data_IF_011312874801
#
_entry.id   IF_011312874801
#
_cell.length_a   1.000
_cell.length_b   1.000
_cell.length_c   1.000
_cell.angle_alpha   90.00
_cell.angle_beta   90.00
_cell.angle_gamma   90.00
#
_symmetry.space_group_name_H-M   'P 1'
#
loop_
_entity.id
_entity.type
_entity.pdbx_description
1 polymer ?
#
# COMPACT_ATOMS: atom_id res chain seq x y z
N UNK A 1 -5.94 2.77 32.34
CA UNK A 1 -5.32 2.47 31.51
C UNK A 1 -4.46 2.81 30.01
N UNK A 2 -3.14 3.37 30.06
CA UNK A 2 -2.99 4.34 29.28
C UNK A 2 -2.88 2.73 28.01
N UNK A 3 -3.00 3.56 27.19
CA UNK A 3 -2.91 3.18 25.39
C UNK A 3 -1.23 3.61 24.73
N UNK A 4 -0.54 2.47 24.51
CA UNK A 4 0.27 1.77 24.34
C UNK A 4 0.80 1.56 23.17
N UNK A 5 1.40 2.27 22.33
CA UNK A 5 1.57 1.65 20.95
C UNK A 5 2.88 2.05 20.34
N UNK A 6 3.85 0.84 19.91
CA UNK A 6 5.17 0.60 19.95
C UNK A 6 4.84 0.30 18.08
N UNK A 7 6.31 0.90 17.54
CA UNK A 7 7.27 1.01 16.35
C UNK A 7 8.35 1.03 16.22
N UNK A 8 9.28 0.56 15.58
CA UNK A 8 10.36 1.17 15.00
C UNK A 8 10.31 1.98 14.80
N UNK A 9 10.99 3.44 15.19
CA UNK A 9 11.15 4.64 14.81
C UNK A 9 11.57 5.05 13.46
N UNK A 10 12.88 4.62 13.57
CA UNK A 10 13.60 4.59 12.83
C UNK A 10 13.70 4.06 11.11
N UNK A 11 12.45 3.13 10.75
CA UNK A 11 12.75 2.42 10.13
C UNK A 11 11.19 3.07 8.92
N UNK A 12 11.74 4.14 8.49
CA UNK A 12 10.99 5.35 7.05
C UNK A 12 10.46 3.99 5.96
N UNK A 13 8.96 4.46 5.80
CA UNK A 13 8.49 3.64 4.63
C UNK A 13 9.13 3.56 3.18
N UNK A 14 9.17 2.53 2.35
CA UNK A 14 9.88 2.57 1.56
C UNK A 14 8.87 2.09 0.23
N UNK A 15 9.14 2.79 -0.63
CA UNK A 15 8.19 2.09 -2.00
C UNK A 15 8.76 1.23 -2.81
N UNK A 16 8.11 0.34 -3.43
CA UNK A 16 8.42 -0.44 -4.12
C UNK A 16 8.83 0.32 -5.75
N UNK A 17 9.15 0.35 -6.71
CA UNK A 17 8.72 0.91 -7.58
C UNK A 17 7.40 0.35 -8.56
N UNK A 18 6.37 1.35 -9.46
CA UNK A 18 5.15 0.82 -9.92
C UNK A 18 5.43 -0.58 -10.92
N UNK A 19 4.56 -1.37 -10.76
CA UNK A 19 4.78 -2.29 -11.67
C UNK A 19 5.51 -3.39 -11.45
N UNK A 20 6.69 -3.80 -10.14
CA UNK A 20 7.65 -4.46 -10.01
C UNK A 20 7.44 -5.16 -9.29
N UNK A 21 8.38 -5.98 -9.10
CA UNK A 21 8.34 -7.31 -8.44
C UNK A 21 8.96 -7.22 -7.04
N UNK A 22 9.65 -6.19 -6.42
CA UNK A 22 10.01 -5.14 -6.06
C UNK A 22 10.08 -5.13 -4.30
N UNK A 23 8.87 -5.79 -3.73
CA UNK A 23 8.41 -5.70 -2.68
C UNK A 23 9.23 -5.88 -1.09
N UNK A 24 10.03 -7.17 -1.60
CA UNK A 24 11.28 -7.87 -1.00
C UNK A 24 12.35 -7.04 -0.74
N UNK A 25 12.74 -6.56 -1.96
CA UNK A 25 13.91 -5.07 -1.86
C UNK A 25 13.40 -4.17 -0.99
N UNK A 26 12.18 -3.56 -1.12
CA UNK A 26 11.68 -2.34 -0.61
C UNK A 26 11.72 -2.71 1.05
N UNK A 27 11.30 -3.88 1.35
CA UNK A 27 10.81 -4.65 2.63
C UNK A 27 12.91 -4.25 2.98
N UNK A 28 13.33 -4.98 2.31
CA UNK A 28 14.93 -4.99 2.67
C UNK A 28 16.03 -3.92 3.24
N UNK A 29 15.26 -2.86 1.93
CA UNK A 29 15.92 -1.55 1.81
C UNK A 29 15.30 -0.66 3.34
N UNK A 30 13.83 -0.82 3.53
CA UNK A 30 13.37 -0.22 4.74
C UNK A 30 13.95 -1.01 6.31
N UNK A 31 14.13 -2.58 6.05
CA UNK A 31 14.90 -2.74 7.68
C UNK A 31 16.09 -2.14 7.70
N UNK A 32 17.29 -2.74 6.59
CA UNK A 32 18.54 -2.13 6.20
C UNK A 32 18.85 -0.58 6.89
N UNK A 33 18.39 0.12 6.58
CA UNK A 33 18.44 2.09 6.38
C UNK A 33 18.13 2.04 8.32
N UNK A 34 16.98 1.56 8.54
CA UNK A 34 15.80 1.84 9.39
C UNK A 34 16.38 1.19 10.70
N UNK A 35 17.47 -0.35 10.65
CA UNK A 35 17.97 -1.19 11.72
C UNK A 35 19.39 -0.70 11.68
N UNK A 36 20.19 0.25 10.85
CA UNK A 36 21.68 0.40 10.67
C UNK A 36 22.04 -0.61 10.11
N UNK A 37 21.29 -1.74 9.27
CA UNK A 37 21.91 -3.36 9.34
C UNK A 37 23.15 -3.21 8.29
N UNK A 38 24.59 -3.56 8.98
CA UNK A 38 25.52 -3.91 8.14
C UNK A 38 25.63 -4.88 7.08
N UNK A 39 24.53 -4.68 5.81
CA UNK A 39 24.22 -5.23 5.09
C UNK A 39 25.53 -5.18 3.83
N UNK A 40 26.06 -6.52 3.08
CA UNK A 40 26.95 -6.72 2.20
C UNK A 40 26.59 -6.87 0.89
N UNK A 41 25.32 -6.55 0.71
CA UNK A 41 24.61 -6.07 -0.77
C UNK A 41 24.23 -4.55 -1.43
N UNK A 42 24.40 -3.74 -0.16
CA UNK A 42 24.32 -2.60 -0.65
C UNK A 42 22.51 -2.03 0.24
N UNK A 43 22.24 -0.75 -0.01
CA UNK A 43 21.53 -0.41 1.26
C UNK A 43 20.33 0.06 0.38
N UNK A 44 20.06 0.33 -0.74
CA UNK A 44 19.06 0.51 -1.62
C UNK A 44 18.43 -0.70 -2.53
N UNK A 45 17.12 -0.76 -2.26
CA UNK A 45 16.54 -2.23 -3.08
C UNK A 45 17.09 -2.15 -4.55
N UNK A 46 17.50 -1.09 -5.53
CA UNK A 46 18.36 -1.51 -6.56
C UNK A 46 19.40 -2.16 -6.59
N UNK A 47 20.38 -2.04 -5.63
CA UNK A 47 21.44 -2.54 -5.21
C UNK A 47 21.13 -3.92 -4.75
N UNK A 48 20.10 -3.65 -3.76
CA UNK A 48 20.00 -5.70 -3.42
C UNK A 48 19.26 -6.39 -4.60
N UNK A 49 18.51 -5.61 -5.35
CA UNK A 49 17.93 -6.36 -6.90
C UNK A 49 19.31 -6.82 -7.67
N UNK A 50 20.02 -5.60 -7.82
CA UNK A 50 21.58 -6.06 -8.59
C UNK A 50 22.12 -7.09 -8.18
N UNK A 51 22.46 -6.93 -7.12
CA UNK A 51 23.11 -8.39 -6.39
C UNK A 51 22.40 -9.56 -6.52
N UNK A 52 21.26 -9.65 -6.15
CA UNK A 52 20.38 -11.15 -6.70
C UNK A 52 20.79 -11.57 -7.42
N UNK A 53 20.25 -10.40 -8.80
CA UNK A 53 20.19 -10.84 -9.97
C UNK A 53 21.96 -11.64 -10.37
N UNK A 54 22.68 -10.86 -10.02
CA UNK A 54 24.21 -11.22 -10.63
C UNK A 54 24.63 -12.06 -9.83
N UNK A 55 24.75 -12.20 -8.49
CA UNK A 55 25.50 -13.02 -7.62
C UNK A 55 24.42 -14.74 -7.04
N UNK A 56 23.29 -14.63 -7.70
CA UNK A 56 22.28 -15.87 -6.65
C UNK A 56 21.49 -15.98 -8.22
N UNK A 57 21.03 -15.65 -9.21
CA UNK A 57 20.08 -15.73 -10.09
C UNK A 57 21.24 -16.82 -11.48
N UNK A 58 22.26 -15.69 -11.60
CA UNK A 58 22.98 -16.11 -12.75
C UNK A 58 24.06 -17.20 -12.46
N UNK A 59 24.13 -17.76 -11.08
CA UNK A 59 24.76 -18.93 -10.96
C UNK A 59 24.45 -19.96 -11.33
N UNK A 60 23.19 -20.19 -11.94
CA UNK A 60 22.10 -21.20 -12.73
C UNK A 60 21.97 -20.93 -13.78
N UNK A 61 22.28 -19.71 -14.31
CA UNK A 61 22.30 -19.59 -15.94
C UNK A 61 23.56 -19.64 -16.79
N UNK A 62 24.39 -20.30 -17.79
CA UNK A 62 25.22 -20.47 -18.52
C UNK A 62 25.06 -19.53 -19.53
N UNK A 63 23.99 -18.40 -18.96
CA UNK A 63 24.22 -16.87 -20.65
C UNK A 63 24.81 -16.09 -20.54
N UNK A 64 25.49 -15.36 -20.95
CA UNK A 64 26.10 -14.12 -21.24
C UNK A 64 25.36 -13.12 -20.83
N UNK A 65 24.42 -13.09 -20.42
CA UNK A 65 23.83 -12.28 -20.00
C UNK A 65 23.83 -10.78 -19.27
N UNK A 66 24.43 -9.89 -19.95
CA UNK A 66 24.79 -8.31 -19.60
C UNK A 66 24.91 -8.39 -17.97
N UNK A 67 26.51 -8.41 -17.42
CA UNK A 67 26.35 -7.73 -15.93
C UNK A 67 25.73 -6.60 -15.90
N UNK A 68 24.66 -5.89 -15.75
CA UNK A 68 23.98 -4.94 -15.47
C UNK A 68 24.91 -4.22 -13.87
N UNK A 69 26.05 -3.41 -13.95
CA UNK A 69 26.64 -2.83 -12.82
C UNK A 69 25.50 -2.62 -11.68
N UNK A 70 24.19 -1.85 -12.09
CA UNK A 70 22.72 -1.56 -11.66
C UNK A 70 21.79 -1.65 -12.09
N UNK A 71 20.62 -1.77 -11.21
CA UNK A 71 19.22 -2.11 -12.15
C UNK A 71 18.68 -1.13 -11.82
N UNK A 72 19.05 -0.29 -11.37
CA UNK A 72 18.24 1.07 -11.27
C UNK A 72 19.45 2.40 -12.69
N UNK A 73 18.77 3.07 -13.17
CA UNK A 73 19.06 4.16 -14.15
C UNK A 73 19.57 5.41 -12.72
N UNK A 74 20.41 6.32 -13.18
CA UNK A 74 20.74 7.40 -12.60
C UNK A 74 19.27 8.57 -12.47
N UNK A 75 18.66 8.24 -12.99
CA UNK A 75 17.11 8.99 -13.29
C UNK A 75 15.90 8.28 -11.71
N UNK A 76 16.80 7.15 -11.10
CA UNK A 76 15.92 5.95 -10.68
C UNK A 76 14.87 5.32 -11.22
N UNK A 77 14.23 5.03 -12.50
CA UNK A 77 13.83 3.87 -13.15
C UNK A 77 14.68 3.05 -12.77
N UNK A 78 14.20 1.95 -12.92
CA UNK A 78 14.07 -0.06 -13.01
C UNK A 78 14.76 0.04 -14.41
N UNK A 79 15.61 -0.80 -14.68
CA UNK A 79 15.13 -1.66 -16.01
C UNK A 79 14.64 -2.70 -15.95
N UNK A 80 14.25 -2.95 -17.21
CA UNK A 80 13.00 -4.36 -17.31
C UNK A 80 13.72 -5.94 -16.95
N UNK A 81 15.02 -5.68 -17.45
CA UNK A 81 15.32 -6.99 -17.05
C UNK A 81 15.75 -6.80 -15.71
N UNK A 82 15.52 -6.12 -15.15
CA UNK A 82 15.90 -6.08 -13.37
C UNK A 82 14.59 -6.43 -12.87
N UNK A 83 13.37 -6.47 -13.15
CA UNK A 83 11.89 -6.60 -12.62
C UNK A 83 12.06 -8.47 -12.23
N UNK A 84 12.48 -8.44 -11.14
CA UNK A 84 12.50 -9.86 -10.67
C UNK A 84 11.97 -10.15 -9.22
N UNK A 85 11.37 -10.98 -9.00
CA UNK A 85 10.97 -11.96 -7.62
C UNK A 85 12.11 -12.22 -6.83
N UNK A 86 11.71 -12.64 -5.54
CA UNK A 86 12.84 -13.09 -4.53
C UNK A 86 12.08 -14.46 -4.79
N UNK A 87 13.01 -15.52 -5.08
CA UNK A 87 12.32 -16.82 -4.52
C UNK A 87 12.40 -17.56 -3.16
N UNK A 88 11.73 -17.99 -2.90
CA UNK A 88 11.55 -18.37 -1.47
C UNK A 88 12.68 -19.07 -0.88
N UNK A 89 13.43 -19.84 -1.47
CA UNK A 89 14.73 -20.86 -1.12
C UNK A 89 15.39 -19.79 -1.40
N UNK A 90 16.08 -18.79 -1.66
CA UNK A 90 16.75 -18.10 -1.32
C UNK A 90 16.34 -16.51 -0.33
N UNK A 91 15.47 -16.24 0.25
CA UNK A 91 14.76 -15.15 1.23
C UNK A 91 15.92 -15.75 2.26
N UNK A 92 16.42 -16.66 3.00
CA UNK A 92 17.13 -16.93 4.00
C UNK A 92 18.79 -16.43 3.47
N UNK A 93 19.28 -16.39 1.91
CA UNK A 93 20.53 -16.35 2.15
C UNK A 93 20.75 -14.87 1.36
N UNK A 94 19.83 -14.10 0.75
CA UNK A 94 19.67 -13.13 1.03
C UNK A 94 19.59 -11.65 2.31
N UNK A 95 18.37 -11.89 2.83
CA UNK A 95 18.29 -11.36 4.17
C UNK A 95 19.71 -11.51 4.95
N UNK A 96 20.32 -12.75 5.09
CA UNK A 96 21.52 -12.68 5.67
C UNK A 96 22.81 -12.37 5.23
N UNK A 97 22.60 -12.06 3.87
CA UNK A 97 23.37 -10.76 3.16
C UNK A 97 23.15 -9.58 3.49
N UNK A 98 21.36 -9.18 3.55
CA UNK A 98 21.33 -7.77 3.95
C UNK A 98 21.55 -7.41 5.71
N UNK A 99 22.19 -8.46 6.11
CA UNK A 99 22.69 -8.86 7.44
C UNK A 99 21.33 -8.57 8.97
N UNK A 100 20.34 -9.69 8.46
CA UNK A 100 19.35 -10.63 9.13
C UNK A 100 19.46 -12.02 9.30
N UNK A 101 19.62 -12.30 10.34
CA UNK A 101 19.54 -13.80 10.69
C UNK A 101 17.65 -13.81 10.68
N UNK A 102 16.91 -15.09 9.58
CA UNK A 102 15.78 -15.42 9.65
C UNK A 102 15.26 -16.49 10.41
N UNK A 103 14.59 -16.56 11.21
CA UNK A 103 14.07 -17.80 11.49
C UNK A 103 12.65 -18.03 10.28
N UNK A 104 12.82 -19.35 9.88
CA UNK A 104 11.34 -19.45 9.37
C UNK A 104 10.46 -20.64 9.94
N UNK A 105 9.08 -19.94 9.73
CA UNK A 105 7.71 -20.56 10.40
C UNK A 105 6.79 -20.94 9.66
N UNK A 106 6.48 -22.18 9.62
CA UNK A 106 5.96 -22.82 8.57
C UNK A 106 4.17 -22.84 9.29
N UNK A 107 4.33 -22.53 10.08
CA UNK A 107 2.77 -22.67 11.14
C UNK A 107 2.26 -21.51 11.38
N UNK A 108 1.56 -20.90 10.32
CA UNK A 108 0.98 -19.43 10.56
C UNK A 108 -0.61 -19.25 11.42
N UNK A 109 -0.66 -20.23 11.71
CA UNK A 109 -1.81 -20.24 13.03
C UNK A 109 -0.95 -19.62 14.08
N UNK A 110 0.50 -19.39 14.69
CA UNK A 110 1.23 -18.24 15.65
C UNK A 110 0.71 -16.89 15.36
N UNK A 111 0.72 -16.53 14.57
CA UNK A 111 0.27 -15.61 13.71
C UNK A 111 -1.23 -14.96 14.64
N UNK A 112 -2.13 -16.00 14.87
CA UNK A 112 -2.95 -15.41 15.52
C UNK A 112 -3.50 -15.34 16.96
N UNK A 113 -2.34 -15.21 17.70
CA UNK A 113 -1.77 -14.82 19.07
C UNK A 113 -1.10 -13.37 18.81
N UNK A 114 -1.76 -12.60 19.03
CA UNK A 114 -1.38 -11.26 19.41
C UNK A 114 0.31 -11.03 20.62
N UNK A 115 0.42 -12.28 21.61
CA UNK A 115 1.51 -12.12 22.42
C UNK A 115 2.51 -12.96 21.39
N UNK A 116 2.76 -13.53 20.95
CA UNK A 116 3.19 -14.30 19.97
C UNK A 116 4.35 -13.32 19.14
N UNK A 117 3.21 -12.29 18.30
CA UNK A 117 3.79 -11.71 17.86
C UNK A 117 4.62 -10.04 18.62
N UNK A 118 4.10 -10.01 19.28
CA UNK A 118 5.06 -8.87 20.29
C UNK A 118 6.09 -9.25 21.20
N UNK A 119 6.31 -10.66 20.98
CA UNK A 119 7.61 -11.33 21.77
C UNK A 119 8.43 -11.78 20.62
N UNK A 120 8.60 -11.72 19.38
CA UNK A 120 9.23 -11.89 18.49
C UNK A 120 9.67 -10.26 17.95
N UNK A 121 8.72 -9.60 17.88
CA UNK A 121 9.29 -7.81 18.11
C UNK A 121 9.88 -7.52 18.91
N UNK A 122 10.03 -7.96 20.20
CA UNK A 122 10.46 -7.49 21.43
C UNK A 122 12.05 -8.06 21.65
N UNK A 123 11.84 -9.66 21.20
CA UNK A 123 12.99 -10.14 21.55
C UNK A 123 13.88 -10.07 20.42
N UNK A 124 13.93 -10.30 18.91
CA UNK A 124 14.51 -9.42 18.09
C UNK A 124 15.14 -7.83 17.57
N UNK A 125 13.85 -7.44 18.16
CA UNK A 125 14.19 -5.87 18.14
C UNK A 125 14.38 -5.85 16.74
N UNK A 126 13.20 -6.63 16.05
CA UNK A 126 13.46 -6.68 14.09
C UNK A 126 12.14 -6.83 13.86
N UNK A 127 11.89 -6.23 12.62
CA UNK A 127 10.49 -6.58 12.34
C UNK A 127 10.31 -7.87 11.70
N UNK A 128 8.62 -8.43 11.66
CA UNK A 128 8.66 -10.35 11.35
C UNK A 128 8.24 -9.35 9.61
N UNK A 129 8.68 -10.18 8.98
CA UNK A 129 8.53 -10.26 7.48
C UNK A 129 7.25 -11.45 7.10
N UNK A 130 6.25 -11.05 6.53
CA UNK A 130 5.21 -12.02 6.01
C UNK A 130 5.42 -12.35 4.51
N UNK A 131 4.97 -13.40 4.02
CA UNK A 131 4.71 -13.64 2.77
C UNK A 131 3.74 -13.85 2.54
N UNK A 132 2.83 -12.70 1.97
CA UNK A 132 1.56 -12.87 0.91
C UNK A 132 1.19 -14.20 0.27
N UNK A 133 0.07 -14.53 -0.31
CA UNK A 133 -0.27 -15.35 -1.31
C UNK A 133 -1.33 -14.30 -2.03
N UNK A 134 -1.03 -14.07 -2.39
CA UNK A 134 -2.38 -13.10 -3.35
C UNK A 134 -2.05 -13.59 -4.66
N UNK A 135 -2.96 -12.44 -6.15
CA UNK A 135 -2.27 -12.57 -7.30
C UNK A 135 -0.90 -12.90 -8.18
N UNK A 136 0.21 -12.13 -6.94
CA UNK A 136 1.40 -11.74 -6.64
C UNK A 136 1.47 -12.29 -5.85
N UNK A 137 2.40 -13.48 -5.31
CA UNK A 137 3.57 -13.51 -4.35
C UNK A 137 4.18 -11.79 -3.77
N UNK A 138 3.31 -11.17 -2.27
CA UNK A 138 3.71 -10.24 -2.00
C UNK A 138 4.42 -10.28 -0.75
N UNK A 139 5.32 -8.99 0.01
CA UNK A 139 5.98 -8.90 0.92
C UNK A 139 5.45 -7.72 1.59
N UNK A 140 4.84 -7.82 3.13
CA UNK A 140 4.67 -7.12 4.17
C UNK A 140 5.72 -6.58 5.57
N UNK A 141 5.39 -6.03 5.74
CA UNK A 141 6.47 -6.12 7.40
C UNK A 141 5.26 -5.92 8.26
N UNK A 142 5.27 -6.70 9.39
CA UNK A 142 5.10 -6.34 11.18
C UNK A 142 6.07 -5.48 11.44
N UNK A 143 5.94 -4.47 11.98
CA UNK A 143 6.94 -3.59 12.25
C UNK A 143 6.44 -2.54 13.72
N UNK A 144 5.57 -3.19 14.24
CA UNK A 144 5.16 -2.24 15.48
C UNK A 144 3.97 -3.32 15.99
N UNK A 145 3.75 -2.89 17.02
CA UNK A 145 2.30 -3.34 18.00
C UNK A 145 1.51 -2.10 18.68
N UNK A 146 0.50 -2.03 18.92
CA UNK A 146 -0.06 -1.18 19.91
C UNK A 146 -1.67 -1.85 20.59
N UNK A 147 -1.60 -1.42 21.83
CA UNK A 147 -2.68 -1.98 22.70
C UNK A 147 -3.59 -0.90 23.43
N UNK A 148 -4.79 -0.71 23.16
CA UNK A 148 -5.99 -0.24 23.95
C UNK A 148 -6.21 -1.21 25.30
N UNK A 149 -7.04 -0.42 26.07
CA UNK A 149 -7.80 -1.38 26.83
C UNK A 149 -8.68 -2.74 26.55
N UNK A 150 -8.99 -2.15 25.40
CA UNK A 150 -10.18 -3.11 24.08
C UNK A 150 -9.75 -3.66 23.57
N UNK A 151 -8.90 -3.30 22.65
CA UNK A 151 -7.91 -3.73 21.32
C UNK A 151 -6.74 -3.86 21.58
N UNK A 152 -6.69 -4.76 20.42
CA UNK A 152 -5.33 -4.97 20.29
C UNK A 152 -4.82 -4.30 18.36
N UNK A 153 -3.78 -3.67 18.19
CA UNK A 153 -3.18 -3.97 17.18
C UNK A 153 -2.11 -4.07 16.45
N UNK A 154 -1.67 -3.93 15.07
CA UNK A 154 -0.62 -4.62 14.68
C UNK A 154 0.00 -3.56 13.52
N UNK A 155 1.09 -2.87 13.55
CA UNK A 155 1.73 -2.34 12.59
C UNK A 155 1.85 -2.72 11.28
N UNK A 156 1.54 -2.68 10.46
CA UNK A 156 1.56 -3.49 9.34
C UNK A 156 2.38 -2.39 8.54
N UNK A 157 3.49 -2.67 7.02
CA UNK A 157 3.92 -1.88 6.34
C UNK A 157 3.96 -2.69 5.00
N UNK A 158 3.43 -2.08 4.05
CA UNK A 158 3.13 -2.54 2.79
C UNK A 158 4.19 -1.81 1.81
N UNK A 159 5.14 -2.31 1.16
CA UNK A 159 5.89 -1.58 0.24
C UNK A 159 5.03 -0.87 -1.30
N UNK A 160 3.86 -1.36 -1.21
CA UNK A 160 2.88 -0.75 -2.45
C UNK A 160 3.06 0.41 -2.80
N UNK A 161 3.19 1.01 -4.11
CA UNK A 161 2.64 2.32 -4.13
C UNK A 161 1.60 2.74 -3.37
N UNK A 162 1.24 3.93 -2.61
CA UNK A 162 0.13 4.53 -2.24
C UNK A 162 -0.01 3.62 -0.91
N UNK A 163 0.21 2.60 -0.31
CA UNK A 163 -0.54 1.83 0.82
C UNK A 163 0.35 2.47 1.95
N UNK A 164 1.44 2.38 2.41
CA UNK A 164 2.17 3.10 3.21
C UNK A 164 2.19 1.80 4.61
N UNK A 165 2.24 2.39 5.12
CA UNK A 165 2.30 1.87 7.11
C UNK A 165 1.25 2.53 7.72
N UNK A 166 0.68 1.55 8.96
CA UNK A 166 -0.47 1.70 9.20
C UNK A 166 -0.72 1.01 10.39
N UNK A 167 -1.53 1.29 11.73
CA UNK A 167 -1.54 0.25 13.11
C UNK A 167 -3.12 -0.36 12.27
N UNK A 168 -3.12 -1.93 12.35
CA UNK A 168 -4.40 -2.20 11.44
C UNK A 168 -4.60 -3.10 12.96
N UNK A 169 -6.13 -3.16 13.29
CA UNK A 169 -7.03 -3.73 14.35
C UNK A 169 -6.59 -5.06 13.92
N UNK A 170 -6.65 -6.27 15.38
CA UNK A 170 -6.02 -7.68 15.37
C UNK A 170 -6.72 -8.82 14.83
N UNK A 171 -8.15 -8.12 14.97
CA UNK A 171 -9.04 -8.99 14.44
C UNK A 171 -9.31 -8.85 12.53
N UNK A 172 -8.94 -7.90 12.62
CA UNK A 172 -9.12 -7.10 10.53
C UNK A 172 -7.56 -7.49 10.39
N UNK A 173 -6.71 -7.89 11.51
CA UNK A 173 -5.36 -8.68 10.62
C UNK A 173 -5.89 -10.29 10.53
N UNK A 174 -6.41 -10.40 11.54
CA UNK A 174 -6.37 -11.65 11.30
C UNK A 174 -7.30 -12.26 10.03
N UNK A 175 -8.36 -11.74 9.44
CA UNK A 175 -9.09 -11.53 8.50
C UNK A 175 -8.80 -10.87 7.16
N UNK A 176 -7.74 -9.85 6.94
CA UNK A 176 -7.27 -9.60 5.71
C UNK A 176 -6.49 -9.91 5.48
N UNK A 177 -5.40 -10.36 6.18
CA UNK A 177 -4.53 -10.53 6.02
C UNK A 177 -3.93 -12.34 6.22
N UNK A 178 -4.26 -13.34 7.38
CA UNK A 178 -4.10 -14.11 7.48
C UNK A 178 -4.98 -15.25 6.46
N UNK A 179 -6.27 -14.68 6.78
CA UNK A 179 -7.49 -15.54 6.20
C UNK A 179 -7.57 -15.71 4.84
N UNK A 180 -7.74 -14.38 4.32
CA UNK A 180 -8.14 -13.53 3.02
C UNK A 180 -6.89 -13.35 2.21
N UNK A 181 -5.82 -13.25 2.26
CA UNK A 181 -4.78 -12.73 1.46
C UNK A 181 -3.76 -14.35 1.72
N UNK A 182 -4.19 -14.89 2.57
CA UNK A 182 -3.35 -16.31 2.73
C UNK A 182 -1.86 -16.43 2.99
N UNK A 183 -1.55 -15.41 4.21
CA UNK A 183 -0.12 -15.63 4.53
C UNK A 183 0.27 -16.62 4.18
N UNK A 184 1.19 -17.44 3.62
CA UNK A 184 1.93 -18.76 3.22
C UNK A 184 3.23 -18.93 4.06
N UNK A 185 4.15 -17.82 4.46
CA UNK A 185 4.82 -18.02 5.35
C UNK A 185 5.54 -17.03 5.93
N UNK A 186 5.98 -17.10 6.97
CA UNK A 186 6.47 -15.79 7.87
C UNK A 186 7.81 -15.97 8.57
N UNK A 187 8.95 -15.26 8.39
CA UNK A 187 9.92 -15.14 9.43
C UNK A 187 10.34 -13.95 10.42
N UNK A 188 10.64 -14.72 11.20
CA UNK A 188 10.77 -13.35 12.31
C UNK A 188 12.29 -13.26 12.55
N UNK A 189 13.06 -12.14 12.05
CA UNK A 189 13.66 -11.64 11.88
C UNK A 189 15.29 -11.12 12.89
N UNK A 190 16.14 -10.77 13.01
CA UNK A 190 17.25 -10.43 13.94
C UNK A 190 18.50 -9.62 13.25
N UNK A 191 18.92 -8.40 13.53
CA UNK A 191 20.09 -7.82 13.22
C UNK A 191 21.02 -8.62 13.64
N UNK A 192 22.02 -8.71 12.89
CA UNK A 192 23.42 -9.74 12.98
C UNK A 192 24.10 -8.74 13.47
N UNK A 193 24.32 -7.75 13.82
CA UNK A 193 25.31 -7.37 14.25
C UNK A 193 25.15 -5.72 14.59
N UNK A 194 24.94 -4.83 15.54
CA UNK A 194 24.65 -3.39 16.05
C UNK A 194 25.31 -3.20 17.21
N UNK A 195 25.95 -2.42 17.75
CA UNK A 195 26.46 -1.84 19.25
C UNK A 195 25.22 -1.83 19.99
N UNK A 196 25.16 -2.49 21.22
CA UNK A 196 24.14 -2.86 21.95
C UNK A 196 23.59 -1.95 22.80
N UNK A 197 23.32 -0.81 22.52
CA UNK A 197 22.93 0.51 23.70
C UNK A 197 21.23 0.76 23.36
N UNK A 198 21.12 0.46 22.20
CA UNK A 198 19.90 1.07 22.12
C UNK A 198 18.57 0.28 21.41
N UNK A 199 16.90 -0.27 22.30
CA UNK A 199 16.55 -0.99 21.97
C UNK A 199 15.60 0.27 20.69
N UNK A 200 15.47 -0.49 18.91
CA UNK A 200 15.33 0.09 18.17
C UNK A 200 13.61 0.45 18.37
N UNK A 201 12.59 -0.81 18.89
CA UNK A 201 11.39 -0.97 18.95
C UNK A 201 10.72 0.06 20.47
N UNK A 202 10.24 1.51 20.21
CA UNK A 202 10.15 2.43 20.91
C UNK A 202 8.59 2.81 20.92
N UNK A 203 8.16 4.11 22.09
CA UNK A 203 6.81 4.35 22.17
C UNK A 203 6.43 4.90 20.48
N UNK A 204 5.62 4.81 20.32
CA UNK A 204 5.25 5.69 19.11
C UNK A 204 4.99 7.35 19.05
N UNK A 205 6.02 8.00 18.75
CA UNK A 205 5.38 9.15 18.82
C UNK A 205 4.39 10.27 18.11
N UNK A 206 3.92 9.57 17.17
CA UNK A 206 2.87 10.12 16.38
C UNK A 206 1.42 9.10 16.81
N UNK A 207 1.20 8.73 17.57
CA UNK A 207 0.23 8.32 18.01
C UNK A 207 0.04 9.04 19.65
N UNK A 208 -0.71 10.07 19.83
CA UNK A 208 -0.90 10.99 20.80
C UNK A 208 -1.86 10.56 21.45
N UNK A 209 -1.74 10.60 22.58
CA UNK A 209 -2.61 9.66 23.95
C UNK A 209 -3.93 10.60 23.62
N UNK A 210 -3.90 11.71 22.88
CA UNK A 210 -5.16 12.44 22.96
C UNK A 210 -5.85 11.55 22.04
N UNK A 211 -6.94 11.10 22.44
CA UNK A 211 -8.18 10.41 21.62
C UNK A 211 -8.71 11.53 20.93
N UNK A 212 -9.36 12.21 22.40
CA UNK A 212 -10.17 13.94 21.74
C UNK A 212 -9.27 14.78 20.64
N UNK A 213 -8.06 14.45 20.36
CA UNK A 213 -7.59 15.75 19.43
C UNK A 213 -7.52 14.47 18.08
N UNK A 214 -7.30 13.49 18.44
CA UNK A 214 -7.13 12.65 16.83
C UNK A 214 -8.66 12.95 16.59
N UNK A 215 -9.48 12.03 17.00
CA UNK A 215 -11.16 12.76 16.82
C UNK A 215 -11.40 13.77 16.06
N UNK A 216 -10.74 14.85 16.64
CA UNK A 216 -11.34 16.56 16.22
C UNK A 216 -10.18 16.40 15.10
N UNK A 217 -9.02 15.76 14.58
CA UNK A 217 -8.39 15.59 13.28
C UNK A 217 -9.01 15.29 12.82
N UNK A 218 -9.79 14.04 12.94
CA UNK A 218 -10.38 12.96 11.56
C UNK A 218 -11.76 13.48 11.29
N UNK A 219 -12.46 13.89 12.50
CA UNK A 219 -13.73 14.63 11.75
C UNK A 219 -13.56 16.08 11.49
N UNK A 220 -13.28 17.00 11.66
CA UNK A 220 -12.48 17.83 10.54
C UNK A 220 -12.42 17.78 9.13
N UNK A 221 -11.52 16.50 9.05
CA UNK A 221 -11.22 15.95 8.07
C UNK A 221 -12.61 15.54 7.17
N UNK A 222 -13.65 14.98 8.00
CA UNK A 222 -14.86 14.22 7.31
C UNK A 222 -15.62 15.07 6.94
N UNK A 223 -15.39 16.14 7.99
CA UNK A 223 -16.12 17.76 7.49
C UNK A 223 -15.83 18.48 6.41
N UNK A 224 -14.74 18.39 6.04
CA UNK A 224 -13.71 18.71 4.97
C UNK A 224 -14.77 17.99 3.58
N UNK A 225 -14.96 16.99 3.73
CA UNK A 225 -15.53 16.27 2.79
C UNK A 225 -16.41 15.92 2.81
N UNK A 226 -17.26 16.04 3.61
CA UNK A 226 -18.49 16.13 3.43
C UNK A 226 -19.01 17.41 3.09
N UNK A 227 -18.48 18.23 3.20
CA UNK A 227 -18.36 20.23 2.36
C UNK A 227 -18.22 19.85 1.49
N UNK A 228 -17.20 19.28 0.67
CA UNK A 228 -16.86 19.13 -0.78
C UNK A 228 -17.67 18.30 -1.26
N UNK A 229 -18.38 16.74 -0.90
CA UNK A 229 -19.32 16.16 -1.34
C UNK A 229 -20.65 16.50 -1.26
N UNK A 230 -21.04 18.01 -0.37
CA UNK A 230 -22.31 18.64 -0.54
C UNK A 230 -22.03 19.44 -1.59
N UNK A 231 -21.08 20.46 -1.96
CA UNK A 231 -20.82 21.27 -3.06
C UNK A 231 -21.09 20.54 -4.57
N UNK A 232 -20.44 19.45 -4.40
CA UNK A 232 -20.39 18.24 -5.77
C UNK A 232 -21.27 16.97 -5.67
N UNK A 233 -22.17 17.08 -6.24
CA UNK A 233 -23.00 15.70 -6.31
C UNK A 233 -22.25 15.11 -7.01
N UNK A 234 -21.25 14.40 -5.99
CA UNK A 234 -20.16 13.32 -6.39
C UNK A 234 -20.69 11.58 -6.53
N UNK A 235 -21.07 11.38 -7.32
CA UNK A 235 -21.62 9.84 -7.57
C UNK A 235 -20.23 9.08 -8.10
N UNK A 236 -19.33 8.56 -6.90
CA UNK A 236 -18.37 7.58 -7.54
C UNK A 236 -19.32 6.03 -7.91
N UNK A 237 -18.76 5.53 -9.00
CA UNK A 237 -18.80 3.94 -9.87
C UNK A 237 -17.82 4.06 -10.56
N UNK A 238 -17.68 2.84 -10.04
CA UNK A 238 -16.12 1.95 -10.58
C UNK A 238 -16.89 0.99 -11.77
N UNK A 239 -16.49 1.17 -12.93
CA UNK A 239 -16.79 0.44 -14.41
C UNK A 239 -15.73 -0.81 -14.56
N UNK A 240 -16.19 -2.14 -13.90
CA UNK A 240 -15.97 -3.32 -14.51
C UNK A 240 -16.57 -3.30 -16.31
N UNK A 241 -15.60 -3.63 -17.14
CA UNK A 241 -16.51 -3.58 -18.15
C UNK A 241 -17.61 -4.41 -19.00
N UNK A 242 -18.52 -3.67 -19.56
CA UNK A 242 -19.79 -4.05 -19.92
C UNK A 242 -21.25 -4.79 -18.99
N UNK A 243 -21.31 -3.63 -18.48
CA UNK A 243 -22.95 -3.74 -17.40
C UNK A 243 -24.03 -2.46 -17.56
N UNK A 244 -25.11 -3.12 -18.12
CA UNK A 244 -26.22 -2.25 -18.19
C UNK A 244 -26.53 -1.97 -16.68
N UNK A 245 -27.21 -0.36 -17.01
CA UNK A 245 -27.92 0.26 -15.57
C UNK A 245 -28.07 -0.49 -14.16
N UNK A 246 -28.65 -1.60 -14.15
CA UNK A 246 -28.78 -2.02 -12.90
C UNK A 246 -28.46 -2.17 -12.12
N UNK A 247 -26.42 -3.21 -12.19
CA UNK A 247 -25.67 -2.99 -11.46
C UNK A 247 -24.80 -2.47 -10.75
N UNK A 248 -24.94 -1.17 -11.24
CA UNK A 248 -24.05 0.61 -10.43
C UNK A 248 -24.75 0.56 -9.63
N UNK A 249 -26.04 -0.18 -8.84
CA UNK A 249 -26.78 0.25 -7.71
C UNK A 249 -26.58 -0.46 -6.44
N UNK A 250 -26.13 -1.64 -6.79
CA UNK A 250 -25.49 -2.94 -6.24
C UNK A 250 -24.08 -2.17 -5.55
N UNK A 251 -23.26 -1.84 -6.27
CA UNK A 251 -22.21 -1.02 -5.63
C UNK A 251 -22.15 -0.21 -4.73
N UNK A 252 -23.11 0.90 -4.92
CA UNK A 252 -23.34 1.91 -4.52
C UNK A 252 -23.89 1.48 -2.75
N UNK A 253 -25.03 0.60 -3.06
CA UNK A 253 -25.34 0.12 -1.76
C UNK A 253 -24.21 -0.55 -0.84
N UNK A 254 -23.18 -1.74 -1.46
CA UNK A 254 -22.08 -2.14 -0.26
C UNK A 254 -21.19 -1.22 -0.35
N UNK A 255 -21.21 0.14 -0.81
CA UNK A 255 -20.34 0.98 -0.43
C UNK A 255 -20.56 1.80 0.83
N UNK A 256 -22.32 2.24 0.33
CA UNK A 256 -22.67 2.92 1.32
C UNK A 256 -22.85 1.87 2.67
N UNK A 257 -23.17 0.68 2.47
CA UNK A 257 -23.19 -0.05 4.10
C UNK A 257 -21.97 -0.35 4.36
N UNK A 258 -20.88 0.29 3.86
CA UNK A 258 -19.49 0.22 4.75
C UNK A 258 -19.52 1.29 5.36
N UNK A 259 -19.96 1.95 4.60
CA UNK A 259 -20.43 3.70 5.42
C UNK A 259 -21.25 3.54 6.57
N UNK A 260 -22.83 2.67 6.38
CA UNK A 260 -23.50 2.93 7.51
C UNK A 260 -23.32 2.31 8.58
N UNK A 261 -22.24 1.34 8.11
CA UNK A 261 -21.32 0.50 9.30
C UNK A 261 -20.96 1.99 10.23
N UNK A 262 -20.07 2.53 9.98
CA UNK A 262 -19.86 3.51 10.37
C UNK A 262 -20.85 4.77 11.68
N UNK A 263 -21.91 4.97 10.83
CA UNK A 263 -22.76 5.31 11.17
C UNK A 263 -23.70 5.13 13.06
N UNK A 264 -23.03 3.73 13.14
CA UNK A 264 -23.89 3.05 14.24
C UNK A 264 -22.77 2.28 14.73
N UNK A 265 -21.54 2.51 15.17
CA UNK A 265 -20.62 2.12 16.17
C UNK A 265 -20.05 3.60 17.07
N UNK A 266 -21.19 3.97 17.37
CA UNK A 266 -21.47 5.07 18.49
C UNK A 266 -21.08 3.97 19.75
N UNK A 267 -20.25 4.51 20.76
CA UNK A 267 -20.08 3.84 21.93
C UNK A 267 -18.94 2.55 22.51
N UNK A 268 -18.22 1.76 21.44
CA UNK A 268 -17.52 0.70 21.90
C UNK A 268 -16.69 1.02 21.32
N UNK A 269 -15.81 2.02 21.63
CA UNK A 269 -13.97 2.10 22.49
C UNK A 269 -13.01 1.08 21.38
N UNK A 270 -13.22 1.27 20.53
CA UNK A 270 -12.15 0.62 19.59
C UNK A 270 -12.45 0.93 18.13
N UNK A 271 -11.30 2.12 18.31
CA UNK A 271 -11.27 3.27 17.03
C UNK A 271 -11.47 1.65 15.45
N UNK A 272 -12.27 2.07 14.79
CA UNK A 272 -12.34 1.37 13.44
C UNK A 272 -11.35 2.25 12.49
N UNK A 273 -10.36 1.12 11.60
CA UNK A 273 -9.27 1.76 10.92
C UNK A 273 -9.28 3.15 10.59
N UNK A 274 -7.79 3.71 10.73
CA UNK A 274 -7.71 4.63 9.65
C UNK A 274 -6.96 4.15 8.83
N UNK A 275 -7.76 3.84 7.50
CA UNK A 275 -7.42 3.62 6.06
C UNK A 275 -6.51 4.56 5.76
N UNK A 276 -5.17 4.02 5.12
CA UNK A 276 -4.21 5.21 4.50
C UNK A 276 -5.03 5.37 2.87
N UNK A 277 -6.06 5.65 2.63
CA UNK A 277 -6.42 5.85 1.68
C UNK A 277 -7.91 6.81 2.21
N UNK A 278 -8.01 7.22 3.21
CA UNK A 278 -8.62 8.64 3.84
C UNK A 278 -8.24 9.83 3.10
N UNK A 279 -7.04 9.81 3.42
CA UNK A 279 -5.75 10.66 2.60
C UNK A 279 -6.36 10.92 0.87
N UNK A 280 -5.95 9.61 0.74
CA UNK A 280 -6.07 9.64 -1.07
C UNK A 280 -7.62 9.72 -1.82
N UNK A 281 -8.80 9.82 -1.02
CA UNK A 281 -9.93 10.06 -1.41
C UNK A 281 -10.07 11.67 -0.99
N UNK A 282 -9.96 12.14 -0.07
CA UNK A 282 -9.45 13.33 0.49
C UNK A 282 -8.16 14.38 -0.86
N UNK A 283 -7.08 13.84 -1.07
CA UNK A 283 -6.24 14.20 -1.73
C UNK A 283 -6.59 14.21 -3.56
N UNK A 284 -7.81 12.91 -3.96
CA UNK A 284 -8.19 13.38 -5.14
C UNK A 284 -9.30 14.17 -5.06
N UNK A 285 -9.94 14.37 -4.34
CA UNK A 285 -10.81 15.15 -3.50
C UNK A 285 -10.58 16.59 -3.87
N UNK A 286 -9.26 17.00 -3.16
CA UNK A 286 -8.81 18.18 -3.65
C UNK A 286 -8.03 18.49 -4.77
N UNK A 287 -7.26 17.23 -5.39
CA UNK A 287 -6.72 17.36 -6.73
C UNK A 287 -8.35 17.69 -7.28
N UNK A 288 -9.34 16.85 -7.61
CA UNK A 288 -10.50 17.33 -8.62
C UNK A 288 -10.71 18.85 -8.14
N UNK A 289 -10.79 19.19 -7.15
CA UNK A 289 -11.09 20.74 -6.93
C UNK A 289 -10.27 21.68 -7.39
N UNK A 290 -8.84 21.48 -7.58
CA UNK A 290 -7.39 22.23 -7.86
C UNK A 290 -8.25 22.29 -9.45
N UNK A 291 -8.37 20.97 -10.11
CA UNK A 291 -8.31 20.74 -11.42
C UNK A 291 -9.59 21.16 -11.91
N UNK A 292 -10.56 22.07 -11.21
CA UNK A 292 -11.85 22.18 -11.61
C UNK A 292 -12.07 23.74 -10.99
N UNK A 293 -12.32 24.40 -12.48
CA UNK A 293 -12.56 25.78 -11.75
C UNK A 293 -13.17 26.07 -10.78
N UNK A 294 -13.28 26.65 -10.05
CA UNK A 294 -14.22 27.48 -9.03
C UNK A 294 -15.55 28.43 -9.61
N UNK A 295 -15.94 28.51 -10.77
CA UNK A 295 -16.85 29.31 -11.48
C UNK A 295 -17.61 27.87 -12.02
N UNK A 296 -17.27 26.98 -12.60
CA UNK A 296 -18.71 25.98 -13.22
C UNK A 296 -19.48 25.34 -11.67
N UNK A 297 -20.79 26.13 -12.23
CA UNK A 297 -22.04 25.34 -11.62
C UNK A 297 -22.47 23.97 -12.15
N UNK A 298 -21.24 23.00 -11.47
CA UNK A 298 -21.33 21.54 -12.22
C UNK A 298 -22.11 20.90 -11.09
N UNK A 299 -23.31 20.80 -11.35
CA UNK A 299 -24.60 19.75 -10.95
C UNK A 299 -24.29 18.97 -11.76
N UNK A 300 -23.93 17.33 -10.87
CA UNK A 300 -23.67 16.20 -11.18
C UNK A 300 -22.58 15.46 -11.70
N UNK A 301 -21.51 15.75 -11.24
CA UNK A 301 -20.18 15.18 -11.87
C UNK A 301 -19.92 13.13 -11.00
N UNK A 302 -19.46 12.51 -12.20
CA UNK A 302 -19.11 10.88 -11.72
C UNK A 302 -17.65 10.85 -11.89
N UNK A 303 -17.21 10.44 -10.85
CA UNK A 303 -15.84 9.85 -10.85
C UNK A 303 -16.11 8.33 -11.07
N UNK A 304 -15.03 8.40 -12.19
CA UNK A 304 -15.14 6.81 -13.23
C UNK A 304 -13.39 6.67 -12.98
N UNK A 305 -13.10 5.23 -12.93
CA UNK A 305 -12.25 4.85 -12.87
C UNK A 305 -11.76 3.63 -13.50
N UNK A 306 -11.10 3.52 -15.40
CA UNK A 306 -10.26 2.72 -15.93
C UNK A 306 -9.45 1.81 -15.52
N UNK A 307 -9.94 1.10 -14.72
CA UNK A 307 -8.94 0.37 -13.64
C UNK A 307 -7.87 -0.43 -14.73
N UNK A 308 -8.11 -1.05 -15.77
CA UNK A 308 -7.49 -1.70 -16.89
C UNK A 308 -6.38 -0.94 -17.97
N UNK A 309 -6.49 0.78 -17.20
CA UNK A 309 -5.68 1.71 -17.94
C UNK A 309 -4.91 2.87 -16.96
N UNK A 310 -5.28 2.37 -15.57
CA UNK A 310 -4.63 3.07 -14.37
C UNK A 310 -5.08 4.71 -14.92
N UNK A 311 -6.57 4.78 -14.94
CA UNK A 311 -6.37 6.45 -15.66
C UNK A 311 -8.01 6.03 -14.44
N UNK A 312 -7.82 7.65 -14.30
CA UNK A 312 -9.42 8.49 -13.40
C UNK A 312 -9.90 9.57 -14.27
N UNK A 313 -11.32 9.31 -14.83
CA UNK A 313 -11.65 10.65 -15.42
C UNK A 313 -12.94 11.12 -13.92
N UNK A 314 -13.38 12.20 -14.61
CA UNK A 314 -14.59 12.35 -14.03
C UNK A 314 -15.22 13.16 -15.39
N UNK A 315 -16.69 12.68 -15.12
CA UNK A 315 -17.71 12.65 -16.44
C UNK A 315 -19.21 14.10 -15.56
N UNK A 316 -19.17 13.85 -16.96
CA UNK A 316 -20.37 15.16 -16.28
C UNK A 316 -21.68 14.99 -17.71
N UNK A 317 -22.70 15.23 -17.50
CA UNK A 317 -23.59 15.69 -18.64
C UNK A 317 -23.57 16.68 -19.35
N UNK A 318 -23.18 17.20 -20.22
CA UNK A 318 -23.45 18.58 -19.96
C UNK A 318 -24.31 18.31 -22.04
N UNK A 319 -25.69 19.19 -21.50
CA UNK A 319 -26.87 19.60 -22.73
C UNK A 319 -26.95 18.11 -23.71
N UNK A 320 -27.14 17.06 -22.60
CA UNK A 320 -27.48 15.50 -23.23
C UNK A 320 -26.34 15.07 -23.87
N UNK A 321 -24.95 15.70 -23.66
CA UNK A 321 -23.60 14.53 -24.16
C UNK A 321 -23.22 14.39 -23.10
N UNK A 322 -21.94 13.05 -22.76
CA UNK A 322 -21.50 13.02 -21.98
C UNK A 322 -20.01 13.61 -22.15
N UNK A 323 -19.28 14.22 -21.33
CA UNK A 323 -17.95 14.70 -21.23
C UNK A 323 -17.13 13.87 -20.44
N UNK A 324 -15.98 13.80 -20.54
CA UNK A 324 -15.12 13.14 -19.28
C UNK A 324 -14.06 14.29 -19.52
N UNK A 325 -13.34 14.36 -18.06
CA UNK A 325 -12.15 14.67 -18.30
C UNK A 325 -11.28 14.32 -17.56
N UNK A 326 -10.02 12.88 -17.50
CA UNK A 326 -9.06 12.96 -17.24
C UNK A 326 -8.21 13.49 -16.22
N UNK A 327 -8.28 12.93 -14.74
CA UNK A 327 -7.59 13.52 -14.00
C UNK A 327 -6.34 12.73 -13.41
N UNK A 328 -6.06 11.82 -13.23
CA UNK A 328 -5.18 10.80 -13.36
C UNK A 328 -4.63 9.76 -14.65
N UNK A 329 -3.59 9.52 -15.00
CA UNK A 329 -3.51 8.54 -15.84
C UNK A 329 -2.28 8.42 -16.07
N UNK A 330 -1.36 7.27 -16.55
CA UNK A 330 0.10 7.42 -16.50
C UNK A 330 0.88 8.15 -17.69
N UNK A 331 1.98 8.86 -17.21
CA UNK A 331 2.65 9.82 -17.94
C UNK A 331 2.76 9.52 -19.98
N UNK A 332 3.09 8.45 -19.31
CA UNK A 332 3.44 8.05 -21.50
C UNK A 332 2.24 7.93 -22.48
N UNK A 333 0.62 8.10 -21.52
CA UNK A 333 -0.20 8.36 -22.21
C UNK A 333 -0.68 9.61 -22.71
N UNK A 334 -0.82 9.57 -24.22
CA UNK A 334 -1.08 10.85 -25.03
C UNK A 334 -2.57 11.28 -24.83
N UNK A 335 -3.15 11.40 -23.67
CA UNK A 335 -4.43 11.77 -23.66
C UNK A 335 -4.60 13.13 -23.16
N UNK A 336 -5.41 13.81 -24.26
CA UNK A 336 -6.01 15.08 -23.29
C UNK A 336 -6.54 15.83 -22.08
N UNK A 337 -6.00 16.36 -21.57
CA UNK A 337 -6.63 16.80 -20.10
C UNK A 337 -7.60 17.67 -19.97
N UNK A 338 -8.03 18.38 -20.90
CA UNK A 338 -9.24 18.60 -21.26
C UNK A 338 -10.32 18.29 -21.71
N UNK A 339 -11.66 18.69 -20.88
CA UNK A 339 -13.03 18.27 -21.05
C UNK A 339 -12.97 17.48 -22.84
N UNK A 340 -13.43 16.28 -22.54
CA UNK A 340 -13.79 16.10 -24.02
C UNK A 340 -15.39 15.09 -24.33
N UNK A 341 -15.79 14.67 -24.98
CA UNK A 341 -16.65 13.28 -25.36
C UNK A 341 -16.40 12.41 -25.31
N UNK A 342 -17.17 11.81 -23.94
CA UNK A 342 -16.60 10.17 -23.59
C UNK A 342 -16.18 9.50 -24.49
N UNK A 343 -17.11 9.04 -25.43
CA UNK A 343 -16.62 8.63 -26.58
C UNK A 343 -15.66 8.64 -27.28
N UNK A 344 -15.63 9.72 -27.39
CA UNK A 344 -13.68 9.98 -27.97
C UNK A 344 -12.46 9.72 -27.02
N UNK A 345 -12.76 9.93 -26.13
CA UNK A 345 -12.02 9.69 -25.06
C UNK A 345 -11.42 8.65 -24.89
N UNK A 346 -12.76 7.44 -24.62
CA UNK A 346 -12.69 6.05 -24.26
C UNK A 346 -12.26 5.61 -25.58
N UNK A 347 -12.72 6.08 -26.78
CA UNK A 347 -12.22 5.39 -27.84
C UNK A 347 -9.97 5.83 -27.79
N UNK A 348 -9.77 6.81 -27.41
CA UNK A 348 -8.23 7.05 -27.40
C UNK A 348 -7.84 6.49 -26.23
N UNK A 349 -8.19 6.43 -25.28
CA UNK A 349 -8.11 5.37 -23.75
C UNK A 349 -7.55 3.75 -23.90
N UNK A 350 -8.34 3.01 -25.27
CA UNK A 350 -8.32 1.59 -25.97
C UNK A 350 -7.39 1.66 -26.73
N UNK A 351 -6.42 2.60 -26.71
CA UNK A 351 -5.45 2.68 -28.10
C UNK A 351 -4.45 2.50 -27.40
N UNK A 352 -4.33 2.62 -26.03
CA UNK A 352 -3.10 2.95 -25.10
C UNK A 352 -2.97 1.40 -24.37
N UNK A 353 -1.80 1.02 -23.71
CA UNK A 353 -1.56 -0.37 -23.36
C UNK A 353 -2.53 -0.30 -21.97
N UNK A 354 -3.35 -0.91 -21.98
CA UNK A 354 -4.03 -1.82 -21.07
C UNK A 354 -2.73 -2.33 -20.12
N UNK A 355 -2.89 -1.55 -18.72
CA UNK A 355 -2.03 -2.54 -17.65
C UNK A 355 -2.68 -3.99 -17.82
N UNK A 356 -1.87 -4.73 -18.20
CA UNK A 356 -1.55 -6.03 -17.99
C UNK A 356 -1.93 -6.46 -16.70
N UNK A 357 -3.04 -6.60 -16.05
CA UNK A 357 -3.05 -7.46 -14.50
C UNK A 357 -2.68 -8.91 -14.78
N UNK A 358 -1.65 -9.38 -15.01
CA UNK A 358 -1.12 -10.85 -15.23
C UNK A 358 -2.66 -11.95 -14.79
N UNK A 359 -3.22 -12.39 -16.04
CA UNK A 359 -3.98 -13.57 -15.86
C UNK A 359 -3.12 -14.56 -15.18
N UNK A 360 -3.98 -15.49 -14.41
CA UNK A 360 -3.07 -16.81 -13.89
C UNK A 360 -2.29 -17.71 -13.84
#
# INVERSE_FOLDING_TARGET
MEDNFYRFTDLCHVNQPENSYWCWAACAEKMIKGLYSKSEIGTSKCEIVSYYKNHVLSTYNNDDQLNLTSCCSDSGEFFNECNIGLKDKHFIKIFNKAGFECEEFLETNNLKNIDFIIEKLEENDSPIVLKLNTSMAHMVLISGYGKTPECNYVFIGDPSPGIGEKYVRFDVFLEEYILNSNVAKFWASKVKKVDVNNKNLALDPNVTNDLEEFSKSFNSKIDKINNLKSKFRVNISFINENLDTEESSLINENYQKEWKDFDSLSTILCIPKVPTGFHLEFDLLENIREKITLDEEISDLHIINFNEFFTTGVIRDNSGVKEIKPINFPLNYKLDNSWQEYDKFYSALQKQPKGVFFED
#
